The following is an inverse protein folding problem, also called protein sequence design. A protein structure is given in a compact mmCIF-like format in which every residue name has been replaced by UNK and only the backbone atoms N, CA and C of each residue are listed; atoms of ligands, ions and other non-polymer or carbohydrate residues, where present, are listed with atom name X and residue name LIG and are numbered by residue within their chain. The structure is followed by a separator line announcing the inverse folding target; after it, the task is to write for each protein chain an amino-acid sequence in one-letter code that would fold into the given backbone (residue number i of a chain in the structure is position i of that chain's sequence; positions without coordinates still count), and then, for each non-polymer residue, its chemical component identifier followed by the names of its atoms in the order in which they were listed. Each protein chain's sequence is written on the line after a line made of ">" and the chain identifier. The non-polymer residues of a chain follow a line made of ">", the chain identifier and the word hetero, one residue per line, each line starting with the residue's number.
data_IF_958607149150
#
_entry.id   IF_958607149150
#
_cell.length_a   1.000
_cell.length_b   1.000
_cell.length_c   1.000
_cell.angle_alpha   90.00
_cell.angle_beta   90.00
_cell.angle_gamma   90.00
#
_symmetry.space_group_name_H-M   'P 1'
#
loop_
_entity.id
_entity.type
_entity.pdbx_description
1 polymer ?
#
# COMPACT_ATOMS: atom_id res chain seq x y z
N UNK A 1 -7.48 24.98 -3.22
CA UNK A 1 -7.80 23.16 -3.04
C UNK A 1 -7.66 23.34 -1.81
N UNK A 2 -8.83 22.64 -1.17
CA UNK A 2 -9.21 22.60 0.14
C UNK A 2 -7.98 21.15 0.77
N UNK A 3 -7.30 21.62 1.69
CA UNK A 3 -6.63 20.93 2.23
C UNK A 3 -7.33 19.66 2.83
N UNK A 4 -8.39 19.73 3.85
CA UNK A 4 -9.44 18.68 4.77
C UNK A 4 -9.64 17.91 3.60
N UNK A 5 -10.13 18.02 1.96
CA UNK A 5 -10.26 17.14 1.41
C UNK A 5 -9.29 16.04 0.89
N UNK A 6 -7.99 17.18 0.27
CA UNK A 6 -7.07 15.71 0.15
C UNK A 6 -6.44 14.86 1.14
N UNK A 7 -6.43 15.19 2.10
CA UNK A 7 -6.39 14.31 3.23
C UNK A 7 -7.40 13.57 3.65
N UNK A 8 -8.48 13.48 3.39
CA UNK A 8 -9.41 12.95 3.66
C UNK A 8 -9.77 11.46 2.75
N UNK A 9 -9.26 11.93 1.43
CA UNK A 9 -8.88 11.06 0.05
C UNK A 9 -7.50 10.14 0.32
N UNK A 10 -6.52 10.78 0.91
CA UNK A 10 -5.22 10.05 1.22
C UNK A 10 -5.24 8.77 2.37
N UNK A 11 -6.47 9.11 3.72
CA UNK A 11 -6.52 8.74 4.76
C UNK A 11 -7.58 7.46 4.20
N UNK A 12 -8.53 7.72 3.78
CA UNK A 12 -9.34 6.45 3.10
C UNK A 12 -9.07 5.41 2.06
N UNK A 13 -7.81 6.57 1.42
CA UNK A 13 -7.11 5.08 0.32
C UNK A 13 -6.42 4.43 0.89
N UNK A 14 -5.24 4.74 2.37
CA UNK A 14 -5.05 4.14 3.56
C UNK A 14 -5.12 3.09 3.92
N UNK A 15 -7.23 3.45 4.59
CA UNK A 15 -7.45 2.68 4.83
C UNK A 15 -8.19 1.56 4.49
N UNK A 16 -8.50 2.05 3.41
CA UNK A 16 -9.05 0.50 2.33
C UNK A 16 -7.93 -0.29 2.04
N UNK A 17 -6.99 0.08 1.79
CA UNK A 17 -5.48 -0.71 1.55
C UNK A 17 -5.19 -1.61 2.39
N UNK A 18 -4.91 -1.09 3.87
CA UNK A 18 -4.85 -1.83 5.37
C UNK A 18 -6.00 -2.87 5.47
N UNK A 19 -7.18 -2.30 4.65
CA UNK A 19 -8.28 -3.47 4.75
C UNK A 19 -7.99 -4.31 4.40
N UNK A 20 -7.83 -4.38 3.12
CA UNK A 20 -7.36 -5.29 1.67
C UNK A 20 -6.13 -6.26 2.16
N UNK A 21 -4.66 -5.63 2.54
CA UNK A 21 -4.14 -5.98 3.26
C UNK A 21 -4.30 -7.35 4.71
N UNK A 22 -5.09 -7.08 5.20
CA UNK A 22 -5.49 -7.60 6.36
C UNK A 22 -6.59 -8.57 6.20
N UNK A 23 -7.70 -8.44 5.11
CA UNK A 23 -7.96 -9.40 4.64
C UNK A 23 -7.57 -10.27 4.17
N UNK A 24 -6.58 -10.71 3.29
CA UNK A 24 -5.53 -11.29 2.71
C UNK A 24 -4.52 -11.80 3.47
N UNK A 25 -4.40 -11.43 4.70
CA UNK A 25 -3.36 -12.08 5.50
C UNK A 25 -4.60 -13.04 6.55
N UNK A 26 -5.73 -12.60 6.86
CA UNK A 26 -6.59 -13.52 7.09
C UNK A 26 -6.88 -14.65 6.51
N UNK A 27 -7.02 -14.81 5.15
CA UNK A 27 -7.44 -15.65 3.95
C UNK A 27 -6.01 -16.58 4.05
N UNK A 28 -4.80 -16.14 4.03
CA UNK A 28 -3.76 -16.60 3.96
C UNK A 28 -3.80 -17.97 5.25
N UNK A 29 -3.94 -16.88 6.45
CA UNK A 29 -4.08 -17.89 7.57
C UNK A 29 -4.70 -19.43 7.68
N UNK A 30 -6.09 -19.21 7.02
CA UNK A 30 -6.80 -20.54 6.44
C UNK A 30 -6.39 -20.98 5.49
N UNK A 31 -6.38 -20.11 4.69
CA UNK A 31 -6.06 -21.12 3.19
C UNK A 31 -3.97 -21.26 2.53
N UNK A 32 -3.27 -22.43 2.98
CA UNK A 32 -2.08 -21.83 2.44
C UNK A 32 -1.60 -21.38 1.22
N UNK A 33 -2.82 -21.51 -0.15
CA UNK A 33 -2.17 -21.12 -0.90
C UNK A 33 -2.12 -19.68 -1.49
N UNK A 34 -2.80 -19.35 -0.47
CA UNK A 34 -2.86 -17.76 -0.49
C UNK A 34 -1.78 -16.79 0.69
N UNK A 35 -0.99 -17.87 1.56
CA UNK A 35 -0.26 -17.40 2.23
C UNK A 35 1.35 -17.92 1.18
N UNK A 36 1.36 -18.44 0.62
CA UNK A 36 2.49 -18.37 -0.15
C UNK A 36 2.91 -17.59 -1.41
N UNK A 37 1.40 -16.73 -1.56
CA UNK A 37 1.40 -15.04 -1.97
C UNK A 37 1.41 -14.05 -1.74
N UNK A 38 1.82 -13.97 -0.52
CA UNK A 38 1.58 -12.37 0.40
C UNK A 38 2.53 -11.75 0.19
N UNK A 39 3.89 -12.00 -0.26
CA UNK A 39 4.88 -11.32 -1.20
C UNK A 39 3.86 -10.23 -2.48
N UNK A 40 3.64 -10.95 -3.19
CA UNK A 40 3.02 -10.66 -4.82
C UNK A 40 2.24 -9.78 -4.50
N UNK A 41 0.65 -10.41 -3.53
CA UNK A 41 -0.69 -10.09 -3.38
C UNK A 41 -0.59 -8.48 -2.55
N UNK A 42 0.15 -8.41 -1.53
CA UNK A 42 0.82 -7.33 -0.25
C UNK A 42 1.81 -6.44 -1.04
N UNK A 43 2.48 -6.56 -2.20
CA UNK A 43 3.33 -5.75 -3.02
C UNK A 43 2.40 -4.86 -4.14
N UNK A 44 1.00 -6.00 -4.47
CA UNK A 44 0.49 -5.54 -5.51
C UNK A 44 -0.48 -4.65 -5.33
N UNK A 45 -1.62 -4.53 -4.15
CA UNK A 45 -2.32 -4.22 -3.22
C UNK A 45 -1.66 -2.83 -2.70
N UNK A 46 -0.36 -2.87 -2.45
CA UNK A 46 0.48 -1.31 -1.82
C UNK A 46 0.98 -0.64 -3.41
N UNK A 47 1.20 -1.06 -4.36
CA UNK A 47 1.30 -0.30 -6.49
C UNK A 47 0.22 -0.21 -6.33
N UNK A 48 -1.25 -0.43 -6.46
CA UNK A 48 -2.43 0.20 -6.45
C UNK A 48 -2.97 0.93 -5.76
N UNK A 49 -2.85 1.05 -4.17
CA UNK A 49 -2.93 2.09 -3.68
C UNK A 49 -1.95 3.39 -3.87
N UNK A 50 -0.94 3.07 -4.56
CA UNK A 50 -0.15 4.21 -4.79
C UNK A 50 -0.92 4.58 -6.12
N UNK A 51 -1.26 4.12 -6.98
CA UNK A 51 -1.64 4.06 -8.28
C UNK A 51 -3.22 5.15 -8.16
N UNK A 52 -3.96 4.67 -7.30
CA UNK A 52 -5.07 5.40 -6.67
C UNK A 52 -4.98 6.75 -6.07
N UNK A 53 -4.26 6.38 -4.82
CA UNK A 53 -3.46 7.98 -4.64
C UNK A 53 -3.07 8.88 -5.29
N UNK A 54 -2.40 8.68 -6.58
CA UNK A 54 -1.72 9.53 -7.43
C UNK A 54 -2.35 9.82 -8.27
N UNK A 55 -3.83 9.46 -8.96
CA UNK A 55 -4.96 9.56 -10.01
C UNK A 55 -5.66 10.77 -9.01
N UNK A 56 -5.80 10.54 -7.73
CA UNK A 56 -6.81 11.50 -6.70
C UNK A 56 -5.85 12.81 -6.81
N UNK A 57 -4.98 12.93 -7.10
CA UNK A 57 -4.31 14.42 -6.96
C UNK A 57 -4.40 15.09 -8.62
N UNK A 58 -4.06 16.23 -8.89
CA UNK A 58 -4.75 17.34 -9.64
C UNK A 58 -3.34 17.40 -10.39
N UNK A 59 -3.94 17.46 -11.69
CA UNK A 59 -2.90 17.64 -13.02
C UNK A 59 -1.48 18.39 -12.86
N UNK A 60 -0.77 18.33 -13.55
CA UNK A 60 0.42 18.78 -13.33
C UNK A 60 1.27 18.63 -12.12
N UNK A 61 0.77 18.00 -11.41
CA UNK A 61 1.38 17.17 -10.47
C UNK A 61 3.12 16.35 -10.62
N UNK A 62 4.24 16.58 -9.70
CA UNK A 62 5.45 16.04 -10.26
C UNK A 62 5.22 14.41 -9.63
N UNK A 63 6.09 14.26 -10.63
CA UNK A 63 6.30 12.47 -10.24
C UNK A 63 7.07 12.22 -8.70
N UNK A 64 8.11 12.84 -8.81
CA UNK A 64 8.08 12.91 -7.12
C UNK A 64 7.12 13.24 -5.97
N UNK A 65 5.99 13.85 -6.02
CA UNK A 65 5.44 13.94 -4.81
C UNK A 65 3.84 12.38 -5.43
N UNK A 66 4.30 12.16 -6.20
CA UNK A 66 3.10 11.28 -6.50
C UNK A 66 4.68 9.63 -5.60
N UNK A 67 5.40 9.60 -5.97
CA UNK A 67 6.21 9.01 -5.28
C UNK A 67 6.46 8.74 -3.65
N UNK A 68 6.28 9.73 -3.38
CA UNK A 68 6.27 9.94 -2.15
C UNK A 68 4.93 9.78 -1.71
N UNK A 69 3.57 10.17 -1.96
CA UNK A 69 2.41 9.61 -1.46
C UNK A 69 2.47 8.28 -1.74
N UNK A 70 2.78 7.81 -2.45
CA UNK A 70 2.43 6.82 -2.60
C UNK A 70 3.56 5.61 -1.92
N UNK A 71 4.54 5.62 -1.65
CA UNK A 71 5.43 5.25 -0.56
C UNK A 71 4.92 5.52 0.78
N UNK A 72 4.04 6.62 0.86
CA UNK A 72 2.92 6.31 2.23
C UNK A 72 1.98 5.60 2.32
N UNK A 73 1.43 5.64 1.07
CA UNK A 73 -0.13 4.82 1.15
C UNK A 73 0.25 3.40 1.01
N UNK A 74 1.35 2.72 0.30
CA UNK A 74 1.62 1.50 0.30
C UNK A 74 2.36 1.22 1.50
N UNK A 75 3.14 1.61 1.68
CA UNK A 75 3.66 1.32 3.33
C UNK A 75 3.13 1.01 4.53
N UNK A 76 2.33 2.53 4.80
CA UNK A 76 1.64 2.10 5.78
C UNK A 76 0.18 1.33 5.70
N UNK A 77 -0.20 0.58 4.85
CA UNK A 77 -1.21 -0.55 4.40
C UNK A 77 -0.26 -1.91 4.61
N UNK A 78 0.92 -1.91 4.08
CA UNK A 78 1.06 -3.23 4.38
C UNK A 78 1.93 -3.43 5.68
N UNK A 79 2.23 -2.48 5.94
CA UNK A 79 2.89 -2.48 7.71
C UNK A 79 1.63 -2.82 8.70
N UNK A 80 0.46 -2.31 8.35
CA UNK A 80 -0.40 -2.69 9.33
C UNK A 80 -0.97 -4.36 8.99
N UNK A 81 -1.43 -5.09 7.73
CA UNK A 81 -1.17 -6.19 7.28
C UNK A 81 -0.32 -7.04 7.83
N UNK A 82 0.98 -6.70 7.32
CA UNK A 82 2.34 -7.45 7.75
C UNK A 82 2.18 -7.62 9.38
N UNK A 83 2.32 -6.81 10.05
CA UNK A 83 1.91 -6.44 11.67
C UNK A 83 0.85 -7.90 12.45
N UNK A 84 -0.09 -7.19 11.63
CA UNK A 84 -1.19 -8.53 12.14
C UNK A 84 -0.66 -9.81 11.65
N UNK A 85 -0.08 -10.34 10.15
CA UNK A 85 0.05 -11.81 10.15
C UNK A 85 1.37 -11.79 10.79
N UNK A 86 2.50 -10.88 11.31
CA UNK A 86 3.36 -11.36 12.61
C UNK A 86 2.54 -12.11 13.84
N UNK A 87 2.08 -11.26 14.20
CA UNK A 87 1.26 -12.13 15.41
C UNK A 87 0.35 -12.72 15.22
N UNK A 88 -0.27 -13.11 13.84
CA UNK A 88 -0.49 -14.13 14.18
C UNK A 88 0.42 -15.79 13.96
N UNK A 89 2.27 -15.28 13.78
CA UNK A 89 2.71 -16.57 13.71
C UNK A 89 2.51 -17.06 12.34
N UNK A 90 2.08 -15.94 11.08
CA UNK A 90 2.41 -16.73 9.99
C UNK A 90 3.99 -16.20 9.31
N UNK A 91 4.54 -15.08 9.82
CA UNK A 91 5.46 -14.50 9.15
C UNK A 91 6.94 -14.32 10.16
N UNK A 92 8.04 -13.86 10.20
CA UNK A 92 9.03 -13.57 10.39
C UNK A 92 9.20 -12.20 10.86
N UNK A 93 9.22 -11.23 11.40
CA UNK A 93 10.10 -10.01 11.65
C UNK A 93 10.66 -9.60 10.53
N UNK A 94 11.84 -10.03 9.95
CA UNK A 94 12.45 -10.61 8.51
C UNK A 94 11.48 -9.81 7.37
N UNK A 95 10.68 -10.63 7.81
CA UNK A 95 9.61 -10.00 6.60
C UNK A 95 8.67 -8.83 6.77
N UNK A 96 8.52 -8.43 7.76
CA UNK A 96 7.67 -7.46 8.70
C UNK A 96 8.65 -6.29 8.22
N UNK A 97 9.59 -6.07 8.27
CA UNK A 97 10.81 -5.39 7.54
C UNK A 97 10.88 -4.51 6.24
N UNK A 98 11.35 -6.03 5.54
CA UNK A 98 11.23 -5.97 4.06
C UNK A 98 9.95 -6.23 2.88
N UNK A 99 9.39 -6.93 3.97
CA UNK A 99 7.77 -6.74 3.10
C UNK A 99 7.05 -5.22 3.06
N UNK A 100 7.30 -5.08 4.56
CA UNK A 100 7.30 -3.20 4.20
C UNK A 100 7.73 -2.20 3.53
N UNK A 101 9.39 -2.32 3.24
CA UNK A 101 10.14 -1.51 2.35
C UNK A 101 9.62 -1.97 0.91
N UNK A 102 9.34 -3.65 0.75
CA UNK A 102 9.58 -3.54 -0.96
C UNK A 102 7.57 -2.64 -1.16
N UNK A 103 6.98 -2.66 -0.35
CA UNK A 103 5.36 -2.60 -0.42
C UNK A 103 5.87 -1.22 -0.38
N UNK A 104 6.47 -0.80 0.20
CA UNK A 104 6.68 0.97 0.09
C UNK A 104 7.24 1.61 -1.03
N UNK A 105 8.22 1.11 -1.59
CA UNK A 105 8.83 1.09 -3.18
C UNK A 105 7.91 0.88 -4.06
N UNK A 106 6.94 -0.39 -3.83
CA UNK A 106 5.80 -0.69 -4.92
C UNK A 106 4.63 0.40 -5.07
N UNK A 107 4.24 0.55 -4.16
CA UNK A 107 3.43 2.19 -3.62
C UNK A 107 4.17 3.39 -4.34
N UNK A 108 5.41 3.94 -4.02
CA UNK A 108 5.88 4.85 -4.41
C UNK A 108 5.72 4.18 -6.53
N UNK A 109 6.09 3.39 -6.38
CA UNK A 109 6.32 3.38 -8.63
C UNK A 109 5.00 3.62 -8.62
N UNK A 110 3.88 2.77 -7.89
CA UNK A 110 2.28 3.25 -8.50
C UNK A 110 1.92 4.04 -8.92
N UNK A 111 2.75 5.39 -7.55
CA UNK A 111 2.17 6.34 -7.61
C UNK A 111 2.99 7.22 -8.29
N UNK A 112 4.08 7.38 -8.93
CA UNK A 112 4.91 7.73 -9.91
C UNK A 112 4.22 7.70 -10.89
N UNK A 113 4.11 6.57 -11.65
CA UNK A 113 3.54 6.16 -13.30
C UNK A 113 2.27 6.88 -13.12
N UNK A 114 1.32 6.95 -12.11
CA UNK A 114 -0.25 7.34 -12.33
C UNK A 114 -0.01 8.73 -12.38
N UNK A 115 1.02 9.73 -12.35
CA UNK A 115 0.47 11.21 -12.18
C UNK A 115 0.42 11.48 -13.80
N UNK A 116 -0.81 12.14 -13.69
CA UNK A 116 -1.30 12.82 -14.97
C UNK A 116 -0.82 14.22 -15.02
N UNK A 117 0.06 13.96 -16.06
CA UNK A 117 0.76 15.41 -16.66
C UNK A 117 -0.55 16.52 -17.11
N UNK A 118 0.28 17.76 -17.01
CA UNK A 118 -0.61 18.89 -17.41
C UNK A 118 -0.18 18.72 -18.86
#
# INVERSE_FOLDING_TARGET
>A
MDNALWLRRALWITLLGSLLQVAMVVTGHYMPAVAARFGLLGTLISLVAGVVFARSLTRGVGRGIGFLGGVLAGGVCALVGIAVSFGLGDVSAVILLFGTLASAVAGGVGGALAVRRA
#
